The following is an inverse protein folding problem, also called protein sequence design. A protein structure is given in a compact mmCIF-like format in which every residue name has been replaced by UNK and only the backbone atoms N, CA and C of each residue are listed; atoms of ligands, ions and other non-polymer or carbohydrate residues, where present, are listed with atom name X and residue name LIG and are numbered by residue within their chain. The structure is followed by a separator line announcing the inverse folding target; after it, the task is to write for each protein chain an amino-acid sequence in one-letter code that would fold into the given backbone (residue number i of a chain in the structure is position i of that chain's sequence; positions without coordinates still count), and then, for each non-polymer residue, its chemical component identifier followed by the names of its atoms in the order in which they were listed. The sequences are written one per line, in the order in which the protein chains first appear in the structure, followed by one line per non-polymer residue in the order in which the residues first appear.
data_IF_077285808768
#
_entry.id   IF_077285808768
#
_cell.length_a   1.000
_cell.length_b   1.000
_cell.length_c   1.000
_cell.angle_alpha   90.00
_cell.angle_beta   90.00
_cell.angle_gamma   90.00
#
_symmetry.space_group_name_H-M   'P 1'
#
loop_
_entity.id
_entity.type
_entity.pdbx_description
1 polymer ?
#
# COMPACT_ATOMS: atom_id res chain seq x y z
N UNK A 1 15.04 -11.71 -3.17
CA UNK A 1 14.46 -11.14 -4.29
C UNK A 1 14.01 -9.41 -3.45
N UNK A 2 13.80 -8.20 -4.12
CA UNK A 2 13.27 -7.54 -3.88
C UNK A 2 12.10 -6.66 -4.73
N UNK A 3 11.07 -6.14 -4.48
CA UNK A 3 10.07 -5.57 -5.33
C UNK A 3 9.84 -4.13 -4.51
N UNK A 4 9.54 -3.42 -5.33
CA UNK A 4 8.68 -2.00 -4.69
C UNK A 4 7.55 -2.07 -5.24
N UNK A 5 6.40 -1.77 -4.60
CA UNK A 5 4.79 -1.80 -5.04
C UNK A 5 4.32 -0.62 -5.31
N UNK A 6 4.81 0.50 -5.27
CA UNK A 6 4.80 1.66 -6.16
C UNK A 6 3.18 1.74 -5.90
N UNK A 7 2.83 3.53 -4.84
CA UNK A 7 1.64 3.21 -4.93
C UNK A 7 0.60 4.06 -6.20
N UNK A 8 1.54 4.44 -7.19
CA UNK A 8 0.75 4.69 -8.67
C UNK A 8 0.12 5.93 -8.64
N UNK A 9 0.94 6.96 -7.72
CA UNK A 9 0.14 8.64 -7.82
C UNK A 9 1.33 9.01 -7.41
N UNK A 10 1.32 10.34 -7.71
CA UNK A 10 2.40 11.78 -7.26
C UNK A 10 1.58 12.41 -6.32
N UNK A 11 2.55 12.10 -5.10
CA UNK A 11 2.08 12.52 -3.61
C UNK A 11 2.50 14.21 -3.26
N UNK A 12 2.89 14.52 -4.26
CA UNK A 12 4.13 15.84 -3.91
C UNK A 12 3.05 16.86 -4.52
N UNK A 13 1.61 16.94 -5.18
CA UNK A 13 1.11 17.92 -5.22
C UNK A 13 -0.10 18.19 -3.79
N UNK A 14 0.15 17.19 -3.22
CA UNK A 14 -0.78 17.14 -1.86
C UNK A 14 -0.20 17.33 -0.82
N UNK A 15 1.07 17.21 -0.45
CA UNK A 15 2.36 17.68 0.62
C UNK A 15 2.60 19.12 0.17
N UNK A 16 2.70 19.46 -1.19
CA UNK A 16 3.13 21.32 -1.50
C UNK A 16 1.36 22.09 -1.46
N UNK A 17 0.19 21.44 -0.93
CA UNK A 17 -1.02 22.04 -1.20
C UNK A 17 -1.19 23.31 0.11
N UNK A 18 -1.38 23.98 -0.03
CA UNK A 18 -1.57 25.73 1.03
C UNK A 18 -2.79 25.71 1.87
N UNK A 19 -3.61 25.28 0.94
CA UNK A 19 -5.13 25.53 1.42
C UNK A 19 -6.23 24.22 1.20
N UNK A 20 -7.38 24.62 1.76
CA UNK A 20 -8.09 23.02 1.97
C UNK A 20 -8.40 23.00 0.66
N UNK A 21 -8.74 23.62 -0.08
CA UNK A 21 -9.45 23.30 -1.93
C UNK A 21 -8.18 22.68 -2.88
N UNK A 22 -7.41 23.43 -2.65
CA UNK A 22 -6.23 22.63 -3.07
C UNK A 22 -6.11 21.33 -2.99
N UNK A 23 -5.65 21.07 -1.11
CA UNK A 23 -5.61 19.36 -0.91
C UNK A 23 -6.47 18.66 -1.60
N UNK A 24 -7.96 18.46 -1.51
CA UNK A 24 -8.78 18.21 -2.18
C UNK A 24 -8.90 17.63 -3.21
N UNK A 25 -8.84 18.83 -4.37
CA UNK A 25 -8.49 18.40 -5.36
C UNK A 25 -7.41 17.57 -5.87
N UNK A 26 -5.86 17.89 -5.45
CA UNK A 26 -4.78 16.90 -5.58
C UNK A 26 -5.04 15.24 -5.30
N UNK A 27 -6.03 15.51 -3.70
CA UNK A 27 -6.13 14.08 -2.78
C UNK A 27 -6.95 13.27 -3.71
N UNK A 28 -7.80 13.70 -4.65
CA UNK A 28 -8.61 13.40 -5.50
C UNK A 28 -8.09 12.87 -7.02
N UNK A 29 -6.94 14.01 -6.93
CA UNK A 29 -6.49 13.65 -8.36
C UNK A 29 -5.56 12.13 -7.98
N UNK A 30 -4.40 12.28 -6.86
CA UNK A 30 -3.97 11.01 -6.58
C UNK A 30 -4.81 9.75 -6.48
N UNK A 31 -5.73 9.83 -6.29
CA UNK A 31 -6.36 8.74 -6.11
C UNK A 31 -7.03 8.28 -7.20
N UNK A 32 -7.22 8.97 -8.26
CA UNK A 32 -7.44 8.79 -9.69
C UNK A 32 -6.31 8.30 -10.37
N UNK A 33 -5.22 8.68 -10.04
CA UNK A 33 -4.17 7.76 -10.26
C UNK A 33 -3.81 6.76 -10.18
N UNK A 34 -3.97 6.35 -8.54
CA UNK A 34 -3.83 4.89 -8.46
C UNK A 34 -4.93 3.68 -8.41
N UNK A 35 -6.13 4.38 -8.61
CA UNK A 35 -7.10 3.87 -9.93
C UNK A 35 -6.63 3.47 -11.47
N UNK A 36 -6.01 4.16 -11.89
CA UNK A 36 -5.87 4.13 -12.79
C UNK A 36 -4.65 3.18 -13.55
N UNK A 37 -3.55 3.08 -11.86
CA UNK A 37 -2.59 2.10 -12.53
C UNK A 37 -2.79 0.67 -12.36
N UNK A 38 -3.60 0.06 -11.49
CA UNK A 38 -4.56 -1.06 -11.78
C UNK A 38 -3.63 -2.18 -10.93
N UNK A 39 -3.33 -1.39 -9.77
CA UNK A 39 -2.70 -2.63 -9.06
C UNK A 39 -2.87 -4.08 -9.05
N UNK A 40 -3.85 -4.64 -8.83
CA UNK A 40 -4.00 -5.91 -8.62
C UNK A 40 -3.57 -6.64 -10.09
N UNK A 41 -3.99 -5.82 -10.89
CA UNK A 41 -3.56 -6.69 -12.57
C UNK A 41 -1.70 -6.68 -12.17
N UNK A 42 -1.67 -5.47 -11.72
CA UNK A 42 0.28 -5.59 -11.70
C UNK A 42 0.51 -6.49 -10.83
N UNK A 43 0.46 -6.66 -9.60
CA UNK A 43 0.47 -7.72 -8.57
C UNK A 43 0.40 -9.18 -9.62
N UNK A 44 -0.79 -9.81 -9.72
CA UNK A 44 -0.79 -11.08 -10.87
C UNK A 44 0.85 -10.99 -11.75
N UNK A 45 0.66 -9.70 -12.67
CA UNK A 45 2.24 -10.23 -13.27
C UNK A 45 3.32 -10.06 -12.48
N UNK A 46 3.77 -9.33 -11.23
CA UNK A 46 4.70 -9.43 -10.44
C UNK A 46 4.88 -10.92 -10.31
N UNK A 47 3.37 -11.47 -9.68
CA UNK A 47 3.57 -12.91 -8.95
C UNK A 47 4.09 -13.94 -9.98
N UNK A 48 3.63 -13.77 -11.37
CA UNK A 48 4.45 -14.70 -12.38
C UNK A 48 5.51 -14.55 -12.31
N UNK A 49 6.11 -13.37 -11.49
CA UNK A 49 8.27 -13.40 -12.15
C UNK A 49 8.10 -14.22 -10.45
N UNK A 50 7.66 -13.95 -9.91
CA UNK A 50 7.81 -14.45 -8.14
C UNK A 50 7.82 -16.19 -8.02
N UNK A 51 6.92 -16.79 -8.86
CA UNK A 51 6.64 -18.31 -8.78
C UNK A 51 7.66 -18.87 -10.01
N UNK A 52 8.14 -17.76 -11.11
CA UNK A 52 8.84 -18.41 -11.70
C UNK A 52 10.72 -18.45 -11.20
N UNK A 53 10.94 -17.51 -10.42
CA UNK A 53 12.21 -17.45 -10.02
C UNK A 53 12.43 -18.04 -8.64
N UNK A 54 11.12 -18.45 -7.70
CA UNK A 54 11.02 -19.09 -6.51
C UNK A 54 12.06 -18.49 -5.39
N UNK A 55 11.90 -17.59 -5.22
CA UNK A 55 12.58 -16.66 -3.93
C UNK A 55 12.58 -17.64 -2.66
N UNK A 56 13.30 -17.64 -1.89
CA UNK A 56 13.18 -17.94 0.09
C UNK A 56 12.66 -16.90 0.45
N UNK A 57 12.68 -15.66 -0.02
CA UNK A 57 12.84 -14.38 1.05
C UNK A 57 12.54 -13.23 -0.57
N UNK A 58 11.24 -12.76 -0.23
CA UNK A 58 10.88 -11.68 -0.41
C UNK A 58 10.82 -10.28 0.43
N UNK A 59 11.55 -9.69 -0.32
CA UNK A 59 11.56 -8.01 0.54
C UNK A 59 10.70 -6.99 -0.19
N UNK A 60 9.42 -6.57 0.40
CA UNK A 60 8.83 -5.76 -0.58
C UNK A 60 9.53 -4.10 0.12
N UNK A 61 8.88 -3.00 -0.49
CA UNK A 61 8.86 -1.64 -0.63
C UNK A 61 7.62 -1.27 -0.74
N UNK A 62 7.51 -0.23 -0.10
CA UNK A 62 6.11 0.40 -0.48
C UNK A 62 4.64 -0.16 -0.54
N UNK A 63 4.86 -1.31 0.62
CA UNK A 63 3.30 -1.95 1.10
C UNK A 63 2.49 -0.93 1.47
N UNK A 64 1.20 -0.47 0.68
CA UNK A 64 0.53 0.10 1.59
C UNK A 64 -0.76 -0.75 1.06
N UNK A 65 -1.46 0.39 2.56
CA UNK A 65 -3.01 -0.19 2.83
C UNK A 65 -3.91 1.01 3.02
N UNK A 66 -4.83 1.06 1.65
CA UNK A 66 -5.72 2.17 1.87
C UNK A 66 -6.91 1.53 2.06
N UNK A 67 -7.62 2.36 2.80
CA UNK A 67 -9.36 2.23 3.18
C UNK A 67 -9.73 3.41 3.14
N UNK A 68 -10.77 3.37 2.41
CA UNK A 68 -12.08 4.38 2.66
C UNK A 68 -13.43 4.37 3.02
N UNK A 69 -13.67 5.36 4.00
CA UNK A 69 -14.78 5.03 4.69
C UNK A 69 -15.84 6.58 4.52
N UNK A 70 -16.91 6.33 4.26
CA UNK A 70 -17.64 7.12 3.54
C UNK A 70 -18.20 7.44 5.41
N UNK A 71 -18.09 9.15 5.49
CA UNK A 71 -18.57 9.36 6.54
C UNK A 71 -20.02 9.65 6.69
N UNK A 72 -21.03 9.26 5.43
CA UNK A 72 -22.98 9.64 5.32
C UNK A 72 -22.77 8.41 4.35
N UNK A 73 -24.02 7.98 4.79
CA UNK A 73 -24.58 7.19 3.29
C UNK A 73 -24.43 7.75 2.07
N UNK A 74 -23.78 6.96 1.20
CA UNK A 74 -23.29 7.69 -0.16
C UNK A 74 -24.07 6.93 -1.37
N UNK A 75 -24.12 7.49 -2.55
CA UNK A 75 -24.41 6.25 -3.73
C UNK A 75 -23.51 5.31 -4.77
N UNK A 76 -23.48 4.71 -5.32
CA UNK A 76 -22.54 4.01 -5.73
C UNK A 76 -21.77 5.18 -7.13
N UNK A 77 -22.20 6.25 -6.57
CA UNK A 77 -21.96 6.94 -7.70
C UNK A 77 -20.90 8.19 -7.15
N UNK A 78 -20.92 7.91 -5.75
CA UNK A 78 -20.24 8.92 -4.56
C UNK A 78 -19.84 8.41 -3.87
N UNK A 79 -18.36 8.90 -3.00
CA UNK A 79 -17.63 8.13 -1.84
C UNK A 79 -16.97 7.25 -2.13
N UNK A 80 -16.52 6.31 -1.51
CA UNK A 80 -15.53 5.00 -1.40
C UNK A 80 -16.04 4.40 -2.40
N UNK A 81 -17.03 4.40 -2.93
CA UNK A 81 -17.97 3.31 -4.17
C UNK A 81 -17.84 4.07 -5.38
N UNK A 82 -17.26 5.48 -5.51
CA UNK A 82 -17.29 5.89 -6.89
C UNK A 82 -16.06 5.54 -8.21
N UNK A 83 -16.63 5.29 -8.81
CA UNK A 83 -15.75 4.01 -9.74
C UNK A 83 -14.60 4.63 -10.08
N UNK A 84 -14.50 5.96 -10.27
CA UNK A 84 -13.33 6.68 -10.93
C UNK A 84 -11.95 6.82 -9.88
N UNK A 85 -11.79 6.19 -8.53
CA UNK A 85 -11.29 6.22 -7.31
C UNK A 85 -11.53 5.09 -6.59
N UNK A 86 -12.43 4.32 -6.73
CA UNK A 86 -12.87 2.55 -5.83
C UNK A 86 -11.52 1.81 -5.83
N UNK A 87 -10.80 1.56 -6.97
CA UNK A 87 -9.74 0.89 -7.25
C UNK A 87 -8.54 1.01 -6.20
N UNK A 88 -8.77 2.64 -5.94
CA UNK A 88 -7.23 2.98 -5.07
C UNK A 88 -7.30 2.51 -3.58
N UNK A 89 -8.92 1.89 -3.09
CA UNK A 89 -8.24 1.34 -1.84
C UNK A 89 -7.81 -0.20 -1.81
N UNK A 90 -7.45 -0.55 -1.32
CA UNK A 90 -6.77 -1.87 -1.81
C UNK A 90 -5.36 -1.96 -0.52
N UNK A 91 -5.30 -3.29 0.29
CA UNK A 91 -4.14 -4.09 0.90
C UNK A 91 -3.64 -4.60 -0.36
N UNK A 92 -2.09 -3.91 -0.51
CA UNK A 92 -1.28 -4.26 -1.41
C UNK A 92 -0.55 -5.99 -1.00
N UNK A 93 -0.23 -5.75 0.09
CA UNK A 93 0.32 -7.32 1.08
C UNK A 93 -0.76 -8.54 1.02
N UNK A 94 -2.39 -8.22 0.87
CA UNK A 94 -3.08 -9.28 0.84
C UNK A 94 -3.03 -9.48 -0.25
N UNK A 95 -3.41 -8.67 -1.23
CA UNK A 95 -3.81 -8.95 -3.01
C UNK A 95 -2.73 -9.74 -3.68
N UNK A 96 -1.13 -9.40 -2.86
CA UNK A 96 -0.22 -10.17 -3.10
C UNK A 96 0.12 -12.01 -2.76
N UNK A 97 -0.74 -11.81 -1.65
CA UNK A 97 -0.58 -13.03 -0.44
C UNK A 97 -1.34 -13.96 -1.96
N UNK A 98 -2.91 -13.24 -1.80
CA UNK A 98 -3.79 -13.49 -2.59
C UNK A 98 -3.48 -14.16 -3.56
N UNK A 99 -3.13 -13.17 -4.62
CA UNK A 99 -2.54 -14.40 -6.23
C UNK A 99 -1.02 -15.83 -5.64
N UNK A 100 -0.36 -15.24 -4.78
CA UNK A 100 0.49 -16.29 -4.54
C UNK A 100 0.20 -17.28 -4.52
N UNK A 101 -1.16 -17.17 -3.89
CA UNK A 101 -1.54 -18.95 -3.05
C UNK A 101 -2.70 -19.21 -4.09
N UNK A 102 -2.95 -18.28 -5.16
CA UNK A 102 -4.14 -18.77 -6.30
C UNK A 102 -3.26 -19.64 -7.19
N UNK A 103 -1.43 -19.57 -7.16
CA UNK A 103 -0.34 -20.05 -7.85
C UNK A 103 -0.61 -21.33 -6.98
N UNK A 104 -0.58 -21.82 -6.15
CA UNK A 104 -0.39 -22.67 -5.21
C UNK A 104 1.03 -22.46 -4.64
N UNK A 105 1.61 -21.05 -4.40
CA UNK A 105 2.97 -20.90 -3.95
C UNK A 105 2.42 -20.13 -2.91
N UNK A 106 3.15 -20.53 -1.52
CA UNK A 106 2.67 -19.92 -0.17
C UNK A 106 3.90 -19.42 0.60
N UNK A 107 4.06 -17.87 0.88
CA UNK A 107 4.73 -17.14 1.70
C UNK A 107 3.88 -16.83 2.91
N UNK A 108 4.84 -16.20 4.00
CA UNK A 108 4.21 -16.33 5.40
C UNK A 108 4.93 -14.81 5.37
N UNK A 109 4.63 -13.50 5.64
CA UNK A 109 4.97 -12.32 6.55
C UNK A 109 5.59 -12.56 7.82
N UNK A 110 7.11 -12.59 7.65
CA UNK A 110 7.79 -13.09 8.77
C UNK A 110 8.24 -11.65 9.74
N UNK A 111 8.29 -10.70 9.21
CA UNK A 111 8.84 -9.11 9.35
C UNK A 111 7.83 -8.15 8.96
N UNK A 112 7.41 -7.42 9.56
CA UNK A 112 7.33 -5.89 9.01
C UNK A 112 8.39 -4.83 9.70
N UNK A 113 8.86 -3.99 9.05
CA UNK A 113 9.76 -2.61 9.13
C UNK A 113 8.80 -1.50 9.46
N UNK A 114 8.69 -0.94 10.42
CA UNK A 114 8.31 0.54 10.45
C UNK A 114 9.14 1.27 10.59
N UNK A 115 9.29 2.49 9.59
CA UNK A 115 10.21 3.00 9.77
C UNK A 115 9.36 4.53 10.00
N UNK A 116 9.96 4.71 11.69
CA UNK A 116 9.65 6.41 12.27
C UNK A 116 10.55 7.34 11.44
N UNK A 117 9.98 8.44 10.61
CA UNK A 117 10.80 9.36 10.48
C UNK A 117 10.82 10.53 11.61
N UNK A 118 11.91 9.90 12.58
CA UNK A 118 12.16 11.05 13.76
C UNK A 118 12.14 12.73 13.04
N UNK A 119 11.27 13.42 12.27
CA UNK A 119 11.72 15.08 12.45
C UNK A 119 10.89 15.45 13.74
N UNK A 120 11.58 15.83 14.55
CA UNK A 120 11.21 17.11 15.54
C UNK A 120 9.47 17.96 14.86
N UNK A 121 8.82 17.48 14.62
CA UNK A 121 7.64 18.19 14.38
C UNK A 121 6.92 18.40 16.20
N UNK A 122 7.24 19.54 16.37
CA UNK A 122 6.59 20.11 17.52
C UNK A 122 5.03 20.33 17.78
N UNK A 123 4.57 18.86 17.98
CA UNK A 123 3.26 18.79 18.10
C UNK A 123 3.08 17.96 19.31
N UNK A 124 2.36 18.26 20.26
CA UNK A 124 1.91 17.65 21.13
C UNK A 124 1.26 16.32 21.14
N UNK A 125 1.80 15.36 21.91
CA UNK A 125 1.08 14.12 21.54
C UNK A 125 0.94 13.03 20.35
N UNK A 126 2.19 12.31 20.63
CA UNK A 126 2.13 10.75 20.09
C UNK A 126 2.55 9.82 21.14
N UNK A 127 2.49 9.00 21.54
CA UNK A 127 3.04 7.43 22.36
C UNK A 127 3.94 6.66 21.82
N UNK A 128 5.12 5.98 22.52
CA UNK A 128 5.95 5.52 21.17
C UNK A 128 5.19 3.49 20.68
N UNK A 129 6.03 3.47 19.73
CA UNK A 129 6.29 2.02 19.57
C UNK A 129 7.67 1.28 18.84
N UNK A 130 7.64 0.59 19.94
CA UNK A 130 9.54 0.57 18.93
C UNK A 130 9.56 -0.60 17.86
N UNK A 131 10.45 -1.38 17.52
CA UNK A 131 10.62 -2.11 16.90
C UNK A 131 12.38 -2.49 17.15
N UNK A 132 12.93 -4.32 17.28
CA UNK A 132 14.20 -4.84 17.21
C UNK A 132 14.10 -5.83 15.57
N UNK A 133 15.18 -5.79 15.35
CA UNK A 133 15.41 -7.16 13.75
C UNK A 133 15.36 -7.92 14.36
N UNK A 134 15.15 -8.89 13.60
CA UNK A 134 15.17 -10.51 13.39
C UNK A 134 15.92 -11.39 12.24
N UNK A 135 16.88 -12.39 12.93
CA UNK A 135 18.09 -12.92 12.56
C UNK A 135 16.81 -14.41 12.01
N UNK A 136 17.06 -14.77 11.02
CA UNK A 136 16.53 -16.79 10.78
C UNK A 136 17.22 -17.60 11.91
N UNK A 137 16.73 -18.80 11.89
CA UNK A 137 17.04 -19.96 12.46
C UNK A 137 15.84 -20.84 11.69
N UNK A 138 16.71 -21.99 11.00
CA UNK A 138 16.05 -22.97 9.90
C UNK A 138 15.67 -24.53 10.85
N UNK A 139 13.86 -25.07 10.45
CA UNK A 139 14.30 -26.25 11.34
C UNK A 139 15.16 -27.32 10.41
N UNK A 140 15.55 -28.36 11.04
CA UNK A 140 16.21 -29.45 10.81
C UNK A 140 17.67 -29.63 9.85
#
# INVERSE_FOLDING_TARGET
MTYNQYIGADLKPILESVNRSDFNDELVAALRGMNANRFKDRAKRQVAIIVREKPDVLALQEVWRFACQDAFQTSAQQGCAYPGIAGAFTDFLDVLIAELSAQGVKYKTISKVKISIWTPLKSPISRPVSFLPLITTPPY
#
